data_IF_621709731662
#
_entry.id   IF_621709731662
#
_cell.length_a   1.000
_cell.length_b   1.000
_cell.length_c   1.000
_cell.angle_alpha   90.00
_cell.angle_beta   90.00
_cell.angle_gamma   90.00
#
_symmetry.space_group_name_H-M   'P 1'
#
loop_
_entity.id
_entity.type
_entity.pdbx_description
1 polymer ?
#
# COMPACT_ATOMS: atom_id res chain seq x y z
N UNK A 1 2.62 31.08 6.42
CA UNK A 1 3.92 30.51 6.34
C UNK A 1 4.06 29.88 4.80
N UNK A 2 5.03 30.77 4.46
CA UNK A 2 5.02 30.83 2.70
C UNK A 2 6.24 29.70 2.83
N UNK A 3 6.23 28.57 2.22
CA UNK A 3 7.27 27.62 2.16
C UNK A 3 7.80 27.80 1.11
N UNK A 4 9.17 27.77 1.07
CA UNK A 4 9.72 28.17 -0.06
C UNK A 4 10.36 26.67 -1.45
N UNK A 5 9.70 26.84 -2.28
CA UNK A 5 10.00 25.06 -2.57
C UNK A 5 11.40 25.07 -3.74
N UNK A 6 12.04 24.25 -3.60
CA UNK A 6 13.16 24.52 -4.79
C UNK A 6 12.42 24.33 -5.90
N UNK A 7 13.02 24.88 -7.21
CA UNK A 7 12.40 24.99 -8.45
C UNK A 7 12.11 23.16 -9.10
N UNK A 8 12.85 22.05 -8.39
CA UNK A 8 12.11 20.71 -8.86
C UNK A 8 11.11 20.56 -8.23
N UNK A 9 11.09 21.03 -7.05
CA UNK A 9 9.87 20.57 -6.50
C UNK A 9 8.55 21.34 -6.79
N UNK A 10 8.83 22.67 -7.05
CA UNK A 10 7.66 23.64 -8.31
C UNK A 10 7.33 22.73 -9.32
N UNK A 11 8.03 21.89 -10.15
CA UNK A 11 7.94 21.73 -10.95
C UNK A 11 7.12 19.98 -11.00
N UNK A 12 7.44 19.70 -9.91
CA UNK A 12 6.41 18.17 -9.46
C UNK A 12 5.05 18.58 -8.81
N UNK A 13 5.03 19.57 -8.19
CA UNK A 13 3.75 19.91 -7.74
C UNK A 13 2.71 20.33 -8.95
N UNK A 14 3.05 21.34 -9.96
CA UNK A 14 2.79 21.34 -10.80
C UNK A 14 2.45 20.93 -12.29
N UNK A 15 2.76 19.26 -12.17
CA UNK A 15 3.31 18.37 -12.90
C UNK A 15 1.37 17.89 -13.47
N UNK A 16 0.88 18.21 -14.62
CA UNK A 16 -0.49 17.49 -15.39
C UNK A 16 -0.22 16.42 -16.18
N UNK A 17 0.71 15.83 -16.57
CA UNK A 17 0.85 15.13 -17.60
C UNK A 17 0.99 13.71 -17.29
N UNK A 18 0.61 12.83 -17.62
CA UNK A 18 0.23 11.58 -17.79
C UNK A 18 1.36 10.16 -17.11
N UNK A 19 2.64 10.74 -16.98
CA UNK A 19 3.01 9.45 -16.20
C UNK A 19 4.74 10.76 -15.58
N UNK A 20 4.77 10.74 -14.42
CA UNK A 20 6.16 11.21 -13.76
C UNK A 20 6.94 10.73 -13.01
N UNK A 21 7.85 10.26 -13.48
CA UNK A 21 9.10 9.74 -12.36
C UNK A 21 10.28 10.46 -11.93
N UNK A 22 9.77 10.65 -10.71
CA UNK A 22 10.63 11.80 -9.29
C UNK A 22 11.82 10.51 -8.95
N UNK A 23 13.11 11.07 -8.86
CA UNK A 23 13.82 10.00 -8.25
C UNK A 23 14.44 11.07 -6.79
N UNK A 24 13.69 10.67 -5.62
CA UNK A 24 14.65 11.47 -4.32
C UNK A 24 15.63 9.95 -4.01
N UNK A 25 16.47 11.14 -3.48
CA UNK A 25 17.75 10.52 -1.77
C UNK A 25 16.56 10.31 -0.47
N UNK A 26 17.26 9.70 0.02
CA UNK A 26 16.73 9.25 1.63
C UNK A 26 16.83 10.69 2.27
N UNK A 27 15.94 10.76 3.32
CA UNK A 27 15.57 12.09 3.72
C UNK A 27 15.13 13.79 3.45
N UNK A 28 15.17 13.74 1.92
CA UNK A 28 15.06 14.12 0.83
C UNK A 28 13.17 15.34 1.15
N UNK A 29 12.67 14.73 1.87
CA UNK A 29 11.11 15.40 2.10
C UNK A 29 10.20 14.93 0.77
N UNK A 30 10.75 13.57 0.09
CA UNK A 30 9.74 12.85 -0.68
C UNK A 30 8.18 12.57 -0.08
N UNK A 31 7.51 12.36 0.72
CA UNK A 31 6.34 12.77 1.89
C UNK A 31 5.81 13.95 1.91
N UNK A 32 6.67 15.10 2.00
CA UNK A 32 6.22 16.43 2.29
C UNK A 32 6.24 16.82 0.49
N UNK A 33 6.54 16.85 -0.52
CA UNK A 33 6.51 16.67 -1.92
C UNK A 33 4.73 15.94 -2.24
N UNK A 34 5.24 14.48 -1.99
CA UNK A 34 3.60 14.01 -2.49
C UNK A 34 1.95 14.98 -1.91
N UNK A 35 2.56 15.03 -0.48
CA UNK A 35 1.26 15.72 0.41
C UNK A 35 1.02 17.28 -0.35
N UNK A 36 2.09 18.03 -0.96
CA UNK A 36 1.68 19.33 -1.45
C UNK A 36 1.09 18.86 -2.74
N UNK A 37 1.51 17.87 -3.30
CA UNK A 37 0.96 17.64 -4.90
C UNK A 37 -0.66 17.33 -4.53
N UNK A 38 -1.13 16.44 -3.42
CA UNK A 38 -1.95 16.17 -3.26
C UNK A 38 -3.00 17.05 -2.91
N UNK A 39 -2.23 18.14 -2.03
CA UNK A 39 -3.35 19.18 -2.13
C UNK A 39 -3.66 20.67 -2.99
N UNK A 40 -2.56 20.27 -4.13
CA UNK A 40 -3.08 21.10 -4.86
C UNK A 40 -3.50 20.62 -5.90
N UNK A 41 -3.92 19.51 -5.58
CA UNK A 41 -5.04 18.26 -6.63
C UNK A 41 -6.00 17.97 -5.89
N UNK A 42 -6.52 18.86 -4.75
CA UNK A 42 -7.57 18.18 -3.84
C UNK A 42 -9.09 17.71 -4.82
N UNK A 43 -9.73 17.91 -5.84
CA UNK A 43 -10.69 17.91 -6.25
C UNK A 43 -10.43 15.91 -7.16
N UNK A 44 -8.93 15.54 -7.18
CA UNK A 44 -8.78 14.76 -7.83
C UNK A 44 -8.24 13.46 -6.70
N UNK A 45 -9.44 12.36 -6.71
CA UNK A 45 -8.94 10.80 -5.77
C UNK A 45 -7.38 10.19 -6.28
N UNK A 46 -6.88 10.00 -5.63
CA UNK A 46 -5.47 9.76 -5.74
C UNK A 46 -5.40 8.24 -4.91
N UNK A 47 -4.62 7.46 -5.82
CA UNK A 47 -3.95 6.41 -4.78
C UNK A 47 -2.20 6.33 -4.85
N UNK A 48 -2.14 6.39 -3.35
CA UNK A 48 -0.36 5.93 -3.02
C UNK A 48 -0.22 4.32 -2.81
N UNK A 49 0.57 3.89 -3.47
CA UNK A 49 1.04 2.41 -3.30
C UNK A 49 2.48 2.32 -2.42
N UNK A 50 2.33 1.95 -1.32
CA UNK A 50 3.26 1.66 0.25
C UNK A 50 3.76 0.53 -0.30
N UNK A 51 5.13 0.35 -0.02
CA UNK A 51 5.42 -1.18 -0.28
C UNK A 51 5.51 -1.74 1.25
N UNK A 52 5.51 -1.23 2.33
CA UNK A 52 4.90 -2.20 3.82
C UNK A 52 3.96 -1.38 4.20
N UNK A 53 3.48 -1.60 5.72
CA UNK A 53 2.47 -1.53 6.07
C UNK A 53 2.66 -0.09 7.18
N UNK A 54 4.53 0.16 7.63
CA UNK A 54 4.69 1.53 8.11
C UNK A 54 5.23 2.64 7.59
N UNK A 55 5.18 2.55 6.29
CA UNK A 55 5.12 3.37 5.26
C UNK A 55 3.93 3.90 4.98
N UNK A 56 2.55 3.35 4.63
CA UNK A 56 1.42 3.53 4.49
C UNK A 56 0.35 4.40 5.57
N UNK A 57 1.16 3.96 6.83
CA UNK A 57 0.27 4.03 7.95
C UNK A 57 0.75 5.76 8.65
N UNK A 58 2.66 6.16 7.84
CA UNK A 58 2.78 6.89 8.19
C UNK A 58 2.19 8.21 7.38
N UNK A 59 2.47 7.45 5.77
CA UNK A 59 1.69 8.62 4.90
C UNK A 59 0.08 8.88 5.08
N UNK A 60 -0.75 7.81 5.42
CA UNK A 60 -2.28 7.95 5.77
C UNK A 60 -1.99 9.15 6.94
N UNK A 61 -1.43 9.49 7.74
CA UNK A 61 -1.57 10.45 8.81
C UNK A 61 -0.85 11.81 7.94
N UNK A 62 -0.34 11.54 6.99
CA UNK A 62 0.44 13.12 6.23
C UNK A 62 -0.45 13.31 4.93
N UNK A 63 -1.26 12.50 4.67
CA UNK A 63 -1.55 12.55 3.07
C UNK A 63 -2.83 13.65 3.58
N UNK A 64 -3.76 14.09 2.70
CA UNK A 64 -4.73 14.71 2.51
C UNK A 64 -5.94 13.55 1.74
N UNK A 65 -7.62 14.04 2.32
CA UNK A 65 -8.10 12.95 2.54
C UNK A 65 -8.72 12.45 0.79
N UNK A 66 -8.59 13.27 -0.14
CA UNK A 66 -8.19 13.07 -1.55
C UNK A 66 -7.20 11.50 -1.95
N UNK A 67 -6.63 11.06 -1.07
CA UNK A 67 -5.54 10.57 -0.99
C UNK A 67 -5.77 9.21 0.16
N UNK A 68 -6.05 7.83 -0.92
CA UNK A 68 -6.10 6.58 -0.22
C UNK A 68 -4.76 5.87 -0.18
N UNK A 69 -4.11 5.55 0.78
CA UNK A 69 -3.04 4.59 1.13
C UNK A 69 -3.25 3.42 0.90
N UNK A 70 -2.62 2.58 0.55
CA UNK A 70 -2.88 1.00 0.17
C UNK A 70 -1.69 0.40 0.01
N UNK A 71 -0.95 -0.55 0.64
CA UNK A 71 -0.03 -1.69 0.34
C UNK A 71 -0.57 -2.21 -1.10
N UNK A 72 0.42 -2.93 -2.37
CA UNK A 72 0.36 -4.23 -3.28
C UNK A 72 -0.64 -5.07 -2.87
N UNK A 73 -0.26 -5.38 -1.43
CA UNK A 73 -1.13 -6.76 -0.92
C UNK A 73 -2.64 -6.18 -0.58
N UNK A 74 -2.74 -5.21 0.08
CA UNK A 74 -4.33 -4.71 0.11
C UNK A 74 -4.90 -4.29 -1.31
N UNK A 75 -3.90 -3.57 -2.29
CA UNK A 75 -4.86 -3.48 -3.16
C UNK A 75 -5.44 -4.63 -4.14
N UNK A 76 -4.07 -5.23 -4.03
CA UNK A 76 -4.81 -7.15 -4.50
C UNK A 76 -6.02 -7.79 -4.02
N UNK A 77 -6.42 -7.56 -2.44
CA UNK A 77 -6.98 -8.24 -1.23
C UNK A 77 -8.53 -8.72 -2.26
N UNK A 78 -8.94 -7.77 -2.74
CA UNK A 78 -10.52 -7.35 -3.18
C UNK A 78 -10.43 -8.56 -4.46
N UNK A 79 -9.82 -9.02 -4.86
CA UNK A 79 -9.52 -9.64 -6.50
C UNK A 79 -9.23 -11.28 -6.16
N UNK A 80 -7.87 -11.32 -5.29
CA UNK A 80 -7.18 -11.87 -4.98
C UNK A 80 -7.75 -13.35 -3.55
N UNK A 81 -7.35 -12.46 -2.51
CA UNK A 81 -7.61 -13.20 -1.31
C UNK A 81 -8.47 -13.46 -0.79
N UNK A 82 -10.00 -12.69 -1.06
CA UNK A 82 -11.33 -13.69 -0.84
C UNK A 82 -11.36 -14.82 -1.50
N UNK A 83 -10.87 -15.36 -2.49
CA UNK A 83 -10.96 -16.72 -2.93
C UNK A 83 -10.19 -17.58 -1.71
N UNK A 84 -9.36 -17.28 -0.68
CA UNK A 84 -8.51 -18.48 -0.38
C UNK A 84 -8.54 -18.05 1.26
N UNK A 85 -9.73 -17.14 1.87
CA UNK A 85 -9.78 -16.65 3.77
C UNK A 85 -10.88 -18.33 3.31
N UNK A 86 -11.52 -18.98 2.71
CA UNK A 86 -12.26 -20.25 2.84
C UNK A 86 -11.58 -21.09 2.64
N UNK A 87 -10.72 -21.42 2.20
CA UNK A 87 -9.87 -23.09 1.74
C UNK A 87 -8.39 -23.57 2.08
N UNK A 88 -8.31 -22.98 3.34
CA UNK A 88 -6.84 -23.04 3.70
C UNK A 88 -6.66 -24.54 4.55
N UNK A 89 -8.05 -24.56 5.47
CA UNK A 89 -7.95 -25.79 6.11
C UNK A 89 -7.14 -26.87 5.69
N UNK A 90 -7.88 -27.36 4.34
CA UNK A 90 -7.06 -28.59 3.42
C UNK A 90 -5.78 -28.56 2.87
N UNK A 91 -4.94 -27.60 2.98
CA UNK A 91 -3.36 -27.23 2.26
C UNK A 91 -2.99 -28.64 2.54
N UNK A 92 -2.58 -29.79 3.11
CA UNK A 92 -2.05 -30.97 2.87
C UNK A 92 -2.45 -32.00 1.97
N UNK A 93 -3.87 -31.68 1.61
CA UNK A 93 -5.10 -32.37 0.58
C UNK A 93 -4.25 -31.75 -0.52
N UNK A 94 -4.59 -30.55 -0.75
CA UNK A 94 -4.01 -29.71 -2.12
C UNK A 94 -2.68 -29.88 -2.71
N UNK A 95 -1.65 -30.06 -1.53
CA UNK A 95 -0.64 -30.31 -1.52
C UNK A 95 0.12 -31.60 -1.93
N UNK A 96 -1.32 -33.15 -1.83
CA UNK A 96 -0.87 -33.98 -1.93
C UNK A 96 0.58 -34.67 -1.15
N UNK A 97 0.87 -34.02 0.29
CA UNK A 97 1.56 -34.51 0.64
C UNK A 97 1.66 -34.90 2.17
N UNK A 98 2.47 -35.87 2.51
CA UNK A 98 2.39 -36.22 3.77
C UNK A 98 3.23 -35.69 4.88
N UNK A 99 3.98 -34.60 4.41
CA UNK A 99 4.72 -33.77 5.45
C UNK A 99 3.88 -32.68 6.43
N UNK A 100 3.69 -32.86 7.10
CA UNK A 100 2.96 -32.11 7.83
C UNK A 100 4.19 -30.59 8.16
N UNK A 101 4.79 -30.73 8.28
CA UNK A 101 5.76 -29.57 8.40
C UNK A 101 5.78 -28.25 7.48
N UNK A 102 5.54 -29.27 6.14
CA UNK A 102 5.85 -28.21 4.45
C UNK A 102 3.83 -27.85 4.58
N UNK A 103 3.24 -28.40 5.21
CA UNK A 103 1.77 -28.16 5.21
C UNK A 103 1.73 -26.32 6.42
N UNK A 104 2.37 -27.17 6.89
CA UNK A 104 2.09 -25.71 8.61
C UNK A 104 3.15 -24.55 7.42
N UNK A 105 4.21 -24.73 7.08
CA UNK A 105 5.35 -23.60 6.50
C UNK A 105 3.82 -23.08 5.53
N UNK A 106 3.05 -23.58 4.51
CA UNK A 106 2.71 -23.21 3.13
C UNK A 106 1.34 -22.43 4.32
N UNK A 107 0.86 -23.01 5.58
CA UNK A 107 -0.02 -22.13 5.94
C UNK A 107 0.06 -20.99 6.93
N UNK A 108 1.48 -20.95 7.58
CA UNK A 108 1.76 -19.70 7.82
C UNK A 108 2.46 -18.89 6.95
N UNK A 109 3.34 -18.89 6.05
CA UNK A 109 3.49 -17.99 5.07
C UNK A 109 1.78 -17.18 4.17
N UNK A 110 1.44 -18.30 3.88
CA UNK A 110 -0.48 -17.38 3.34
C UNK A 110 -0.61 -16.84 4.38
N UNK A 111 -0.83 -17.15 6.00
CA UNK A 111 -2.10 -16.20 7.00
C UNK A 111 -1.09 -14.94 6.95
N UNK A 112 0.60 -15.05 7.09
CA UNK A 112 1.31 -13.89 7.28
C UNK A 112 1.11 -13.13 5.58
N UNK A 113 0.90 -13.68 4.96
CA UNK A 113 0.42 -12.67 3.83
C UNK A 113 -0.71 -12.54 3.41
N UNK A 114 -2.06 -12.74 3.94
CA UNK A 114 -3.34 -12.45 4.51
C UNK A 114 -3.43 -11.53 5.36
N UNK A 115 -2.73 -11.40 6.58
CA UNK A 115 -2.39 -10.19 7.60
C UNK A 115 -2.12 -9.11 6.94
N UNK A 116 -0.54 -9.15 6.12
CA UNK A 116 -0.40 -8.26 5.65
C UNK A 116 -1.04 -6.95 4.51
N UNK A 117 -2.61 -7.92 4.06
CA UNK A 117 -3.51 -7.25 3.00
C UNK A 117 -4.89 -7.22 3.79
N UNK A 118 -5.03 -7.21 5.38
CA UNK A 118 -6.33 -7.51 5.78
C UNK A 118 -6.36 -5.96 7.07
N UNK A 119 -5.99 -4.63 7.09
CA UNK A 119 -5.66 -4.08 8.02
C UNK A 119 -6.33 -2.78 7.05
N UNK A 120 -8.41 -2.56 6.71
CA UNK A 120 -8.52 -1.54 6.25
C UNK A 120 -9.60 -1.60 6.98
N UNK A 121 -9.63 -0.74 7.71
CA UNK A 121 -10.78 -0.47 9.39
C UNK A 121 -12.35 -1.22 8.87
N UNK A 122 -12.70 -2.19 9.32
CA UNK A 122 -14.11 -2.85 9.58
C UNK A 122 -14.18 -4.02 9.50
N UNK A 123 -14.75 -4.34 10.68
CA UNK A 123 -14.82 -5.58 11.31
C UNK A 123 -13.84 -7.12 10.79
N UNK A 124 -13.35 -7.85 11.99
CA UNK A 124 -13.14 -8.53 12.58
C UNK A 124 -14.89 -8.72 13.11
N UNK A 125 -15.85 -9.73 12.10
CA UNK A 125 -16.51 -11.17 12.25
C UNK A 125 -16.07 -12.21 11.57
#
# INVERSE_FOLDING_TARGET
>A
MSYCYTPEQAAIIGWSGSKLVVKAFAGSGETSKLVRFALANSDSRMLYLAYNWAVRDEAEQKLPFNVECQTSHQLAWPNFGRYYQQRITDVARQLNTRYSPLARIVIMTFNAFLYSAVITGGQIC
#
